data_IF_698794856276
#
_entry.id   IF_698794856276
#
_cell.length_a   1.000
_cell.length_b   1.000
_cell.length_c   1.000
_cell.angle_alpha   90.00
_cell.angle_beta   90.00
_cell.angle_gamma   90.00
#
_symmetry.space_group_name_H-M   'P 1'
#
loop_
_entity.id
_entity.type
_entity.pdbx_description
1 polymer ?
#
# COMPACT_ATOMS: atom_id res chain seq x y z
N UNK A 1 1.51 -12.14 15.16
CA UNK A 1 1.67 -10.98 16.08
C UNK A 1 0.84 -10.22 16.27
N UNK A 2 0.24 -10.11 17.78
CA UNK A 2 -0.52 -8.41 17.67
C UNK A 2 0.25 -7.35 16.82
N UNK A 3 1.21 -7.13 17.38
CA UNK A 3 2.44 -5.65 16.74
C UNK A 3 2.21 -5.60 15.04
N UNK A 4 2.20 -6.89 14.28
CA UNK A 4 2.07 -6.29 13.08
C UNK A 4 0.46 -6.30 12.67
N UNK A 5 -0.70 -6.35 12.99
CA UNK A 5 -1.87 -6.27 12.97
C UNK A 5 -2.31 -4.31 13.69
N UNK A 6 -1.87 -3.95 14.78
CA UNK A 6 -1.89 -2.98 14.75
C UNK A 6 -0.99 -1.75 14.39
N UNK A 7 0.39 -2.15 13.40
CA UNK A 7 1.10 -1.75 12.64
C UNK A 7 0.11 -1.28 11.44
N UNK A 8 -0.64 -2.19 10.58
CA UNK A 8 -1.01 -2.02 9.53
C UNK A 8 -2.87 -1.24 9.66
N UNK A 9 -3.47 -1.48 10.81
CA UNK A 9 -4.38 -0.51 11.29
C UNK A 9 -4.04 1.09 11.52
N UNK A 10 -2.93 1.30 12.10
CA UNK A 10 -2.43 3.00 11.96
C UNK A 10 -1.67 3.42 10.67
N UNK A 11 -1.66 2.31 9.58
CA UNK A 11 -1.13 2.72 8.06
C UNK A 11 -2.24 2.78 7.45
N UNK A 12 -3.40 2.10 7.71
CA UNK A 12 -4.62 2.38 6.84
C UNK A 12 -5.16 3.81 7.45
N UNK A 13 -5.21 4.24 8.60
CA UNK A 13 -5.79 5.13 9.72
C UNK A 13 -4.63 6.47 8.71
N UNK A 14 -3.51 6.72 9.04
CA UNK A 14 -2.73 7.30 7.91
C UNK A 14 -2.87 7.41 6.62
N UNK A 15 -3.33 6.60 5.77
CA UNK A 15 -3.16 7.04 4.59
C UNK A 15 -4.68 7.77 4.04
N UNK A 16 -6.05 7.46 5.00
CA UNK A 16 -7.20 8.57 5.08
C UNK A 16 -5.84 10.37 4.55
N UNK A 17 -5.01 10.27 5.27
CA UNK A 17 -5.01 11.61 5.40
C UNK A 17 -3.60 11.87 4.20
N UNK A 18 -3.38 10.88 4.23
CA UNK A 18 -2.02 10.97 2.99
C UNK A 18 -2.06 11.55 1.63
N UNK A 19 -1.54 12.61 1.43
CA UNK A 19 -1.66 13.34 0.10
C UNK A 19 -0.88 12.50 -0.55
N UNK A 20 -0.18 11.78 -0.50
CA UNK A 20 0.95 10.91 -1.07
C UNK A 20 2.26 11.91 -2.43
N UNK A 21 2.71 12.64 -1.12
CA UNK A 21 3.39 14.23 -1.43
C UNK A 21 5.06 13.04 -1.47
N UNK A 22 5.40 11.95 -0.82
CA UNK A 22 6.83 10.99 -1.54
C UNK A 22 6.75 10.92 -2.98
N UNK A 23 7.91 11.41 -3.48
CA UNK A 23 8.51 11.11 -4.37
C UNK A 23 8.34 9.42 -5.28
N UNK A 24 9.10 8.76 -4.69
CA UNK A 24 9.29 7.70 -4.82
C UNK A 24 7.74 6.95 -4.59
N UNK A 25 7.06 7.10 -3.56
CA UNK A 25 5.83 6.40 -3.17
C UNK A 25 4.46 6.78 -4.40
N UNK A 26 4.64 7.62 -4.82
CA UNK A 26 3.92 8.65 -5.52
C UNK A 26 4.67 8.09 -7.40
N UNK A 27 5.40 8.26 -7.35
CA UNK A 27 6.36 7.14 -8.88
C UNK A 27 5.98 5.64 -8.73
N UNK A 28 6.23 4.84 -7.51
CA UNK A 28 5.73 3.42 -7.79
C UNK A 28 4.19 3.20 -7.40
N UNK A 29 3.69 4.10 -6.65
CA UNK A 29 1.87 3.92 -6.41
C UNK A 29 1.71 3.77 -7.92
N UNK A 30 1.64 4.87 -8.25
CA UNK A 30 1.69 5.50 -9.88
C UNK A 30 1.14 4.62 -10.93
N UNK A 31 2.62 4.10 -11.03
CA UNK A 31 2.95 2.91 -11.83
C UNK A 31 1.96 1.58 -11.69
N UNK A 32 1.67 1.54 -10.22
CA UNK A 32 1.00 -0.01 -9.82
C UNK A 32 -0.12 -0.27 -9.99
N UNK A 33 -0.99 1.16 -9.73
CA UNK A 33 -2.53 1.46 -9.85
C UNK A 33 -3.09 1.47 -11.46
N UNK A 34 -2.22 2.12 -12.34
CA UNK A 34 -2.38 1.75 -14.07
C UNK A 34 -1.73 -0.03 -14.10
N UNK A 35 -1.38 -0.70 -13.43
CA UNK A 35 -1.37 -1.92 -14.07
C UNK A 35 -2.44 -3.08 -13.59
N UNK A 36 -3.10 -2.59 -12.20
CA UNK A 36 -3.57 -3.15 -11.38
C UNK A 36 -5.15 -2.72 -11.02
N UNK A 37 -5.74 -2.22 -12.13
CA UNK A 37 -6.96 -1.60 -12.29
C UNK A 37 -8.14 -2.81 -12.08
N UNK A 38 -7.84 -3.26 -11.22
CA UNK A 38 -9.18 -4.71 -10.82
C UNK A 38 -10.58 -3.68 -10.08
N UNK A 39 -11.36 -3.30 -10.82
CA UNK A 39 -12.54 -3.24 -9.78
C UNK A 39 -12.70 -4.13 -8.37
N UNK A 40 -12.65 -3.01 -7.23
CA UNK A 40 -12.15 -3.87 -6.03
C UNK A 40 -13.06 -2.43 -4.74
N UNK A 41 -13.24 -3.11 -3.99
CA UNK A 41 -14.29 -1.88 -3.02
C UNK A 41 -13.63 -0.50 -2.50
N UNK A 42 -12.74 -0.59 -2.72
CA UNK A 42 -12.11 1.00 -2.35
C UNK A 42 -11.78 1.67 -3.82
N UNK A 43 -12.34 3.30 -3.72
CA UNK A 43 -12.19 3.90 -5.02
C UNK A 43 -10.38 3.85 -5.51
N UNK A 44 -10.17 4.43 -6.97
CA UNK A 44 -8.69 4.42 -7.18
C UNK A 44 -7.93 5.78 -6.33
N UNK A 45 -8.36 6.57 -5.36
CA UNK A 45 -7.91 7.96 -5.09
C UNK A 45 -7.42 6.80 -3.65
N UNK A 46 -8.94 6.38 -3.08
CA UNK A 46 -8.38 5.71 -1.66
C UNK A 46 -6.82 4.41 -1.79
N UNK A 47 -7.00 4.03 -2.80
CA UNK A 47 -5.78 2.77 -3.19
C UNK A 47 -4.41 3.38 -3.35
N UNK A 48 -4.80 4.48 -4.23
CA UNK A 48 -3.39 5.18 -4.66
C UNK A 48 -2.58 5.53 -3.21
N UNK A 49 -3.58 6.14 -2.33
CA UNK A 49 -3.59 6.93 -0.40
C UNK A 49 -2.88 5.91 0.13
N UNK A 50 -3.66 4.34 0.12
CA UNK A 50 -2.95 3.46 0.98
C UNK A 50 -1.95 2.86 0.61
N UNK A 51 -1.62 3.10 -1.10
CA UNK A 51 -0.42 2.51 -1.50
C UNK A 51 0.68 2.94 -1.12
N UNK A 52 0.65 4.48 -1.43
CA UNK A 52 1.40 5.80 -0.87
C UNK A 52 1.93 5.35 0.25
N UNK A 53 1.20 5.13 1.38
CA UNK A 53 1.24 5.18 3.02
C UNK A 53 2.04 3.68 3.25
N UNK A 54 1.32 2.43 2.27
CA UNK A 54 2.37 1.44 2.34
C UNK A 54 4.01 1.45 2.27
N UNK A 55 3.97 2.26 0.89
CA UNK A 55 5.48 2.51 0.36
C UNK A 55 6.37 3.45 1.22
N UNK A 56 5.76 4.52 1.49
CA UNK A 56 6.43 5.48 3.03
C UNK A 56 6.83 4.72 4.21
N UNK A 57 6.05 3.41 4.36
CA UNK A 57 6.30 2.62 5.69
C UNK A 57 7.53 1.80 5.55
N UNK A 58 7.12 0.90 4.21
CA UNK A 58 8.28 0.77 3.41
C UNK A 58 9.98 1.29 3.43
N UNK A 59 9.79 2.48 2.89
CA UNK A 59 11.07 3.12 2.69
C UNK A 59 11.61 3.63 4.62
N UNK A 60 10.74 3.27 5.13
CA UNK A 60 11.38 4.22 6.64
C UNK A 60 12.54 2.45 7.41
N UNK A 61 12.76 1.16 6.43
CA UNK A 61 13.27 0.13 6.93
C UNK A 61 14.31 -0.16 5.46
N UNK A 62 13.94 0.50 4.45
CA UNK A 62 14.66 -0.19 3.02
C UNK A 62 14.81 1.32 2.33
N UNK A 63 15.96 1.11 1.27
CA UNK A 63 16.25 1.68 0.29
C UNK A 63 15.08 1.56 -0.93
N UNK A 64 14.50 2.47 -1.05
CA UNK A 64 13.71 2.77 -2.92
C UNK A 64 14.25 1.94 -3.95
N UNK A 65 15.62 1.57 -4.20
CA UNK A 65 16.03 0.63 -5.24
C UNK A 65 16.14 -0.64 -4.44
N UNK A 66 15.94 -0.78 -3.48
CA UNK A 66 16.72 -2.30 -2.72
C UNK A 66 15.40 -3.37 -3.43
N UNK A 67 16.07 -4.76 -3.33
CA UNK A 67 14.43 -5.65 -3.47
C UNK A 67 13.97 -5.78 -2.45
N UNK A 68 14.26 -5.27 -1.36
CA UNK A 68 13.97 -5.27 0.27
C UNK A 68 13.13 -4.59 0.52
N UNK A 69 12.65 -2.94 -0.31
CA UNK A 69 11.51 -2.31 -0.34
C UNK A 69 10.40 -3.01 -1.17
N UNK A 70 10.66 -3.60 -2.90
CA UNK A 70 9.73 -4.22 -3.10
C UNK A 70 8.97 -5.33 -2.20
N UNK A 71 9.91 -6.39 -1.97
CA UNK A 71 8.89 -7.48 -1.13
C UNK A 71 8.26 -7.05 -0.12
N UNK A 72 8.98 -5.49 0.88
CA UNK A 72 7.96 -5.26 1.85
C UNK A 72 6.34 -4.97 1.13
N UNK A 73 6.60 -4.13 -0.01
CA UNK A 73 5.24 -3.26 -0.76
C UNK A 73 4.69 -4.52 -1.13
N UNK A 74 5.12 -5.64 -1.69
CA UNK A 74 4.43 -6.65 -2.40
C UNK A 74 3.85 -7.85 -0.82
N UNK A 75 4.59 -7.80 -0.25
CA UNK A 75 3.97 -8.67 1.29
C UNK A 75 2.99 -8.27 2.01
N UNK A 76 3.13 -6.72 2.28
CA UNK A 76 1.94 -5.65 2.23
C UNK A 76 1.08 -5.93 2.08
N UNK A 77 0.34 -5.52 0.38
CA UNK A 77 -0.44 -5.67 -0.94
C UNK A 77 -1.24 -6.47 -0.58
N UNK A 78 -0.23 -8.03 -0.27
CA UNK A 78 -1.17 -9.33 0.24
C UNK A 78 -1.64 -9.30 1.05
N UNK A 79 -1.74 -8.59 2.02
CA UNK A 79 -2.35 -8.60 3.83
C UNK A 79 -3.85 -8.80 3.22
N UNK A 80 -4.26 -9.34 4.44
CA UNK A 80 -5.66 -9.55 4.16
C UNK A 80 -6.70 -8.37 4.84
N UNK A 81 -5.70 -7.52 5.47
CA UNK A 81 -6.21 -6.42 6.10
C UNK A 81 -6.08 -5.70 5.71
N UNK A 82 -5.70 -5.38 3.84
CA UNK A 82 -6.12 -3.60 3.52
C UNK A 82 -7.16 -4.53 2.43
N UNK A 83 -8.06 -4.52 2.40
CA UNK A 83 -9.39 -4.78 1.76
C UNK A 83 -9.39 -4.31 0.33
N UNK A 84 -8.66 -2.64 0.62
CA UNK A 84 -8.49 -2.41 -1.22
C UNK A 84 -7.48 -2.79 -2.17
N UNK A 85 -6.72 -3.96 -2.11
CA UNK A 85 -6.30 -4.92 -2.81
C UNK A 85 -6.57 -6.17 -3.10
N UNK A 86 -7.67 -6.30 -2.37
CA UNK A 86 -8.64 -7.50 -2.49
C UNK A 86 -9.37 -7.30 -3.99
N UNK A 87 -8.72 -8.29 -4.97
CA UNK A 87 -10.55 -8.39 -5.88
C UNK A 87 -11.56 -9.07 -5.45
N UNK A 88 -12.63 -8.56 -5.93
CA UNK A 88 -13.68 -9.08 -5.54
C UNK A 88 -14.62 -10.36 -5.56
N UNK A 89 -13.36 -11.42 -5.91
CA UNK A 89 -13.29 -12.81 -6.21
C UNK A 89 -12.87 -13.88 -6.22
N UNK A 90 -12.57 -13.80 -4.69
CA UNK A 90 -12.20 -14.73 -4.08
C UNK A 90 -12.65 -15.00 -2.62
N UNK A 91 -14.04 -16.16 -2.59
CA UNK A 91 -14.39 -16.45 -1.84
C UNK A 91 -14.06 -17.76 -1.51
#
# INVERSE_FOLDING_TARGET
>A
SRDTKRVREEIIKLSKQNKCNNEYSMEYCTYSDERNSSPGPCSREERKKLCCQISDYCLKYFNFYSIEYYNCIKSEIKSPEYKCFKSEGQS
#
